data_IF_573144383689
#
_entry.id   IF_573144383689
#
_cell.length_a   1.000
_cell.length_b   1.000
_cell.length_c   1.000
_cell.angle_alpha   90.00
_cell.angle_beta   90.00
_cell.angle_gamma   90.00
#
_symmetry.space_group_name_H-M   'P 1'
#
loop_
_entity.id
_entity.type
_entity.pdbx_description
1 polymer ?
#
# COMPACT_ATOMS: atom_id res chain seq x y z
N UNK A 1 5.95 1.04 -28.22
CA UNK A 1 6.52 1.10 -26.89
C UNK A 1 5.66 2.02 -26.23
N UNK A 2 4.59 1.77 -25.00
CA UNK A 2 4.10 2.22 -24.74
C UNK A 2 4.63 3.19 -23.18
N UNK A 3 4.36 4.43 -23.50
CA UNK A 3 4.76 5.64 -22.09
C UNK A 3 4.42 4.86 -21.03
N UNK A 4 5.41 5.42 -20.19
CA UNK A 4 5.52 5.16 -18.65
C UNK A 4 5.32 6.66 -18.48
N UNK A 5 3.86 6.93 -18.29
CA UNK A 5 3.15 7.73 -17.60
C UNK A 5 3.78 8.02 -16.21
N UNK A 6 4.43 9.59 -16.07
CA UNK A 6 4.35 10.55 -14.91
C UNK A 6 3.90 9.70 -13.94
N UNK A 7 4.71 8.81 -13.18
CA UNK A 7 4.94 8.29 -11.75
C UNK A 7 6.26 9.53 -11.21
N UNK A 8 6.20 10.61 -10.36
CA UNK A 8 7.11 10.81 -10.02
C UNK A 8 8.56 9.98 -9.67
N UNK A 9 9.45 9.64 -10.47
CA UNK A 9 10.41 8.54 -9.74
C UNK A 9 11.42 9.23 -8.92
N UNK A 10 11.10 9.13 -7.89
CA UNK A 10 11.47 9.40 -6.64
C UNK A 10 13.44 8.91 -6.83
N UNK A 11 14.49 9.66 -6.80
CA UNK A 11 15.35 9.01 -6.65
C UNK A 11 16.05 8.30 -5.23
N UNK A 12 16.89 7.14 -5.81
CA UNK A 12 16.86 6.32 -4.40
C UNK A 12 17.81 6.97 -3.52
N UNK A 13 16.89 6.95 -2.30
CA UNK A 13 17.66 7.87 -1.59
C UNK A 13 18.37 6.58 -0.66
N UNK A 14 19.91 7.02 -0.26
CA UNK A 14 20.57 5.87 0.59
C UNK A 14 19.31 5.42 1.78
N UNK A 15 19.19 4.19 2.35
CA UNK A 15 18.97 3.67 3.10
C UNK A 15 19.60 3.21 4.15
N UNK A 16 19.73 4.17 4.91
CA UNK A 16 20.54 3.42 6.53
C UNK A 16 19.94 2.99 7.30
N UNK A 17 18.24 2.82 7.40
CA UNK A 17 17.58 2.20 7.86
C UNK A 17 17.33 0.81 7.31
N UNK A 18 17.65 0.71 6.34
CA UNK A 18 17.14 -0.76 5.69
C UNK A 18 15.92 -1.29 5.64
N UNK A 19 14.67 0.07 5.32
CA UNK A 19 13.54 -0.20 5.20
C UNK A 19 13.12 0.06 3.89
N UNK A 20 13.37 -0.84 2.76
CA UNK A 20 12.69 -1.23 1.51
C UNK A 20 10.97 -1.11 1.33
N UNK A 21 9.63 -1.01 2.49
CA UNK A 21 8.83 -0.89 2.15
C UNK A 21 7.76 -0.65 3.48
N UNK A 22 6.25 -0.89 3.44
CA UNK A 22 5.34 -0.92 4.47
C UNK A 22 5.11 -2.57 4.26
N UNK A 23 5.23 -3.13 5.23
CA UNK A 23 5.17 -4.59 4.92
C UNK A 23 3.60 -4.93 5.56
N UNK A 24 2.99 -4.26 6.61
CA UNK A 24 1.62 -4.36 6.95
C UNK A 24 1.09 -2.58 7.68
N UNK A 25 -0.42 -2.69 7.36
CA UNK A 25 -0.87 -1.53 8.09
C UNK A 25 -1.67 -2.02 9.07
N UNK A 26 -1.84 -1.59 10.42
CA UNK A 26 -3.28 -1.63 11.54
C UNK A 26 -4.03 -1.19 11.30
N UNK A 27 -5.73 -1.43 11.23
CA UNK A 27 -6.40 -0.52 10.97
C UNK A 27 -7.37 -0.57 12.44
N UNK A 28 -7.26 0.54 13.14
CA UNK A 28 -8.62 0.08 14.67
C UNK A 28 -9.95 0.85 14.07
N UNK A 29 -10.52 -0.13 14.18
CA UNK A 29 -11.99 0.35 13.91
C UNK A 29 -13.82 -0.17 14.85
N UNK A 30 -14.37 0.51 14.70
CA UNK A 30 -15.74 0.25 15.65
C UNK A 30 -16.46 -0.93 14.86
N UNK A 31 -16.28 -0.86 13.92
CA UNK A 31 -16.87 -1.87 12.63
C UNK A 31 -16.22 -3.15 11.68
N UNK A 32 -15.39 -3.92 12.29
CA UNK A 32 -14.52 -4.74 11.60
C UNK A 32 -14.81 -5.32 10.62
N UNK A 33 -16.18 -5.93 10.20
CA UNK A 33 -16.94 -6.88 9.31
C UNK A 33 -16.96 -5.70 8.06
N UNK A 34 -17.28 -4.49 8.56
CA UNK A 34 -17.92 -3.25 7.30
C UNK A 34 -16.32 -2.77 6.82
N UNK A 35 -15.02 -2.56 7.67
CA UNK A 35 -13.61 -2.73 6.94
C UNK A 35 -13.73 -3.72 5.95
N UNK A 36 -13.81 -4.73 6.61
CA UNK A 36 -13.61 -6.26 5.89
C UNK A 36 -14.06 -6.30 4.63
N UNK A 37 -15.42 -5.96 4.19
CA UNK A 37 -15.94 -5.92 3.27
C UNK A 37 -15.55 -5.19 2.24
N UNK A 38 -15.62 -3.14 2.52
CA UNK A 38 -14.46 -2.98 1.65
C UNK A 38 -13.29 -2.58 1.09
N UNK A 39 -12.53 -3.61 2.02
CA UNK A 39 -10.85 -3.99 1.32
C UNK A 39 -11.14 -5.60 0.48
N UNK A 40 -12.52 -6.02 0.84
CA UNK A 40 -12.58 -7.20 -0.21
C UNK A 40 -13.08 -7.07 -1.51
N UNK A 41 -13.87 -5.64 -1.55
CA UNK A 41 -14.50 -4.73 -2.78
C UNK A 41 -13.14 -4.55 -3.48
N UNK A 42 -12.11 -3.87 -2.59
CA UNK A 42 -11.25 -3.28 -3.28
C UNK A 42 -10.02 -3.82 -4.05
N UNK A 43 -10.39 -5.65 -3.36
CA UNK A 43 -9.58 -6.53 -4.33
C UNK A 43 -8.65 -7.25 -3.07
N UNK A 44 -8.59 -6.75 -1.62
CA UNK A 44 -7.96 -7.47 -0.92
C UNK A 44 -8.52 -9.17 -0.87
N UNK A 45 -7.68 -9.73 -0.50
CA UNK A 45 -8.31 -11.35 -0.30
C UNK A 45 -7.87 -11.17 1.22
N UNK A 46 -8.63 -12.13 2.36
CA UNK A 46 -8.99 -12.40 3.73
C UNK A 46 -7.27 -13.32 4.34
#
# INVERSE_FOLDING_TARGET
MTQLSDRELTAVASNPLAMDGIEFIEYSTSKPQALGQVLEMMGFHP
#
